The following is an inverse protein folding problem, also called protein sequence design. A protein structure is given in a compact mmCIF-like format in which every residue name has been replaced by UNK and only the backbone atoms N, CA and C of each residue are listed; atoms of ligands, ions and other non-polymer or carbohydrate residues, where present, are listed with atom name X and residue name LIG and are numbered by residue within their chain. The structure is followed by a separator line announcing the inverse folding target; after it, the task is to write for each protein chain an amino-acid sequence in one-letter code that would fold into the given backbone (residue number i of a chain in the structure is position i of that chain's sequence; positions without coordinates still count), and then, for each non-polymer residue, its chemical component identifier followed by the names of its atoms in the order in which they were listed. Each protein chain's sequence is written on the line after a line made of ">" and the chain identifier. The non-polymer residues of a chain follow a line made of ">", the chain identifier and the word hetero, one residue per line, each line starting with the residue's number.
data_IF_979216074743
#
_entry.id   IF_979216074743
#
_cell.length_a   1.000
_cell.length_b   1.000
_cell.length_c   1.000
_cell.angle_alpha   90.00
_cell.angle_beta   90.00
_cell.angle_gamma   90.00
#
_symmetry.space_group_name_H-M   'P 1'
#
loop_
_entity.id
_entity.type
_entity.pdbx_description
1 polymer ?
#
# COMPACT_ATOMS: atom_id res chain seq x y z
N UNK A 1 26.24 -14.60 8.29
CA UNK A 1 26.96 -14.08 9.66
C UNK A 1 28.04 -12.57 8.88
N UNK A 2 29.00 -13.14 8.49
CA UNK A 2 29.94 -11.63 7.43
C UNK A 2 29.50 -10.87 6.87
N UNK A 3 28.77 -11.55 6.19
CA UNK A 3 27.47 -10.57 4.68
C UNK A 3 26.72 -9.59 5.51
N UNK A 4 25.92 -10.36 6.56
CA UNK A 4 25.13 -9.51 7.32
C UNK A 4 25.89 -8.46 7.93
N UNK A 5 27.28 -9.00 8.56
CA UNK A 5 27.66 -7.59 9.30
C UNK A 5 28.18 -6.59 8.59
N UNK A 6 28.84 -6.83 7.03
CA UNK A 6 29.30 -6.17 5.93
C UNK A 6 28.10 -5.12 5.96
N UNK A 7 26.77 -5.39 5.77
CA UNK A 7 25.33 -5.26 5.11
C UNK A 7 24.89 -3.83 6.28
N UNK A 8 25.10 -4.65 7.58
CA UNK A 8 24.58 -3.60 8.41
C UNK A 8 25.65 -2.60 8.59
N UNK A 9 26.71 -3.16 8.78
CA UNK A 9 28.07 -1.96 8.54
C UNK A 9 27.90 -0.73 8.14
N UNK A 10 27.52 -1.13 6.72
CA UNK A 10 27.00 -0.35 5.34
C UNK A 10 25.88 0.58 5.55
N UNK A 11 24.94 0.01 6.18
CA UNK A 11 23.40 0.45 6.31
C UNK A 11 23.71 1.89 7.63
N UNK A 12 24.57 1.33 8.28
CA UNK A 12 24.78 2.60 9.95
C UNK A 12 25.84 3.86 9.33
N UNK A 13 26.78 3.41 8.02
CA UNK A 13 27.47 4.26 7.42
C UNK A 13 27.01 5.08 6.18
N UNK A 14 25.76 4.60 5.47
CA UNK A 14 25.34 5.25 4.77
C UNK A 14 24.12 6.42 5.78
N UNK A 15 23.59 6.01 6.62
CA UNK A 15 22.63 6.63 7.67
C UNK A 15 23.30 8.25 8.59
N UNK A 16 24.60 7.54 8.62
CA UNK A 16 25.47 8.71 9.01
C UNK A 16 25.85 9.90 8.17
N UNK A 17 26.35 9.28 6.93
CA UNK A 17 26.65 10.20 5.80
C UNK A 17 25.61 10.85 4.83
N UNK A 18 24.23 10.86 5.26
CA UNK A 18 23.15 11.40 5.20
C UNK A 18 23.13 11.86 3.51
N UNK A 19 23.88 10.98 2.73
CA UNK A 19 23.10 10.54 1.16
C UNK A 19 22.29 10.19 0.61
N UNK A 20 20.85 10.26 1.43
CA UNK A 20 19.46 9.61 0.40
C UNK A 20 19.25 8.56 0.45
N UNK A 21 17.43 8.38 0.85
CA UNK A 21 17.02 7.57 0.94
C UNK A 21 18.32 6.18 1.91
N UNK A 22 18.52 6.16 2.66
CA UNK A 22 18.97 4.61 3.41
C UNK A 22 18.48 3.34 3.63
N UNK A 23 17.59 3.48 3.65
CA UNK A 23 16.25 2.33 3.92
C UNK A 23 16.27 1.16 3.02
N UNK A 24 17.11 1.35 1.74
CA UNK A 24 16.82 0.05 0.27
C UNK A 24 18.11 -0.09 -0.01
N UNK A 25 19.21 0.71 -0.19
CA UNK A 25 20.55 0.73 -0.14
C UNK A 25 21.22 -0.71 0.25
N UNK A 26 20.89 -0.99 1.66
CA UNK A 26 22.00 -1.83 1.86
C UNK A 26 21.43 -3.14 1.48
N UNK A 27 20.24 -3.51 1.13
CA UNK A 27 19.71 -4.36 0.72
C UNK A 27 20.28 -4.20 -1.08
N UNK A 28 20.29 -3.07 -1.71
CA UNK A 28 20.30 -3.43 -2.84
C UNK A 28 21.93 -3.18 -2.89
N UNK A 29 22.76 -3.28 -2.28
CA UNK A 29 24.25 -3.62 -2.53
C UNK A 29 24.12 -5.79 -1.76
N UNK A 30 23.52 -6.06 -0.88
CA UNK A 30 23.73 -7.18 -0.90
C UNK A 30 23.32 -8.32 -1.78
N UNK A 31 22.20 -7.87 -2.83
CA UNK A 31 21.24 -8.48 -3.74
C UNK A 31 22.68 -8.32 -4.57
N UNK A 32 23.37 -7.12 -4.90
CA UNK A 32 24.51 -7.18 -6.12
C UNK A 32 25.61 -8.01 -5.91
N UNK A 33 26.13 -7.88 -4.34
CA UNK A 33 27.18 -8.67 -4.13
C UNK A 33 27.10 -10.48 -3.77
N UNK A 34 25.99 -10.73 -3.00
CA UNK A 34 25.36 -11.80 -2.73
C UNK A 34 24.01 -12.48 -3.06
N UNK A 35 24.07 -12.81 -4.76
CA UNK A 35 22.59 -12.92 -5.36
C UNK A 35 21.63 -13.86 -4.71
N UNK A 36 22.37 -14.80 -3.32
CA UNK A 36 21.60 -15.94 -3.30
C UNK A 36 20.93 -15.29 -2.02
N UNK A 37 21.25 -14.23 -1.68
CA UNK A 37 20.43 -13.15 0.21
C UNK A 37 19.35 -14.04 0.07
N UNK A 38 18.36 -13.51 -0.52
CA UNK A 38 17.33 -13.35 -0.93
C UNK A 38 17.16 -15.41 -0.57
N UNK A 39 17.37 -15.75 -1.52
CA UNK A 39 16.68 -17.50 -1.63
C UNK A 39 17.34 -17.92 -0.05
N UNK A 40 18.30 -17.84 0.40
CA UNK A 40 18.56 -18.32 1.64
C UNK A 40 18.31 -17.69 2.56
N UNK A 41 17.86 -16.07 2.94
CA UNK A 41 17.13 -15.77 3.92
C UNK A 41 15.53 -15.81 4.20
N UNK A 42 15.24 -15.73 2.90
CA UNK A 42 13.54 -16.34 3.11
C UNK A 42 13.35 -18.03 3.57
N UNK A 43 14.02 -18.71 3.19
CA UNK A 43 13.56 -19.95 3.59
C UNK A 43 13.78 -19.78 5.51
N UNK A 44 14.50 -18.75 6.03
CA UNK A 44 14.92 -18.94 8.13
C UNK A 44 13.18 -18.89 8.02
N UNK A 45 11.97 -18.12 7.21
CA UNK A 45 11.00 -17.77 7.79
C UNK A 45 10.43 -19.25 8.19
N UNK A 46 10.47 -20.01 9.26
CA UNK A 46 10.12 -21.42 8.85
C UNK A 46 8.56 -21.34 9.65
N UNK A 47 7.95 -20.66 10.69
CA UNK A 47 6.42 -20.35 10.84
C UNK A 47 5.74 -19.57 10.20
N UNK A 48 6.28 -19.06 9.04
CA UNK A 48 4.97 -18.26 8.06
C UNK A 48 6.15 -17.33 6.85
N UNK A 49 6.14 -17.70 5.70
CA UNK A 49 6.16 -16.66 5.12
C UNK A 49 5.00 -16.28 4.00
N UNK A 50 4.67 -15.50 3.91
CA UNK A 50 3.34 -14.57 3.46
C UNK A 50 3.95 -13.06 1.95
N UNK A 51 3.27 -13.37 1.31
CA UNK A 51 3.71 -12.59 -0.23
C UNK A 51 2.15 -11.87 -0.39
N UNK A 52 2.32 -10.60 0.05
CA UNK A 52 0.96 -9.53 -0.75
C UNK A 52 1.66 -9.11 -1.73
N UNK A 53 0.72 -9.57 -2.58
CA UNK A 53 0.96 -8.53 -4.65
C UNK A 53 -0.55 -7.93 -5.20
N UNK A 54 -0.59 -7.44 -5.58
CA UNK A 54 -1.35 -6.75 -6.41
C UNK A 54 -1.54 -4.90 -6.30
N UNK A 55 -2.13 -4.39 -7.72
CA UNK A 55 -1.56 -3.07 -7.48
C UNK A 55 -1.85 -1.95 -6.95
N UNK A 56 -3.13 -2.66 -5.97
CA UNK A 56 -3.52 -1.83 -4.47
C UNK A 56 -3.60 -2.68 -4.01
N UNK A 57 -3.45 -1.35 -2.30
CA UNK A 57 -3.91 -2.85 -1.19
C UNK A 57 -2.89 -3.32 0.06
N UNK A 58 -1.62 -3.72 -0.97
CA UNK A 58 -0.61 -4.51 -0.10
C UNK A 58 -0.08 -3.60 0.78
N UNK A 59 0.06 -2.54 1.27
CA UNK A 59 0.78 -2.36 2.41
C UNK A 59 -0.48 -2.65 3.53
N UNK A 60 -1.77 -1.84 3.19
CA UNK A 60 -2.77 -2.20 4.06
C UNK A 60 -2.71 -3.55 4.43
N UNK A 61 -2.74 -4.27 3.76
CA UNK A 61 -3.22 -5.91 4.15
C UNK A 61 -1.66 -6.47 5.13
N UNK A 62 -0.68 -5.71 4.25
CA UNK A 62 0.78 -6.00 5.55
C UNK A 62 0.58 -5.70 6.35
N UNK A 63 0.16 -4.43 6.37
CA UNK A 63 0.28 -3.73 7.59
C UNK A 63 -1.09 -4.86 8.76
N UNK A 64 -2.42 -4.95 8.57
CA UNK A 64 -3.11 -5.86 8.95
C UNK A 64 -2.70 -7.36 9.85
N UNK A 65 -1.74 -8.15 8.95
CA UNK A 65 -1.58 -9.27 9.15
C UNK A 65 -0.25 -8.85 10.43
N UNK A 66 0.83 -8.17 9.72
CA UNK A 66 2.31 -7.94 11.23
C UNK A 66 1.19 -7.56 11.92
N UNK A 67 0.66 -6.63 12.58
CA UNK A 67 -0.21 -5.73 13.49
C UNK A 67 -0.70 -6.80 14.11
N UNK A 68 -1.78 -8.52 13.46
CA UNK A 68 -1.90 -9.20 14.34
C UNK A 68 -1.43 -10.27 14.89
N UNK A 69 -0.29 -10.63 14.24
CA UNK A 69 1.26 -11.32 14.50
C UNK A 69 2.18 -10.64 15.79
N UNK A 70 1.95 -9.03 15.91
CA UNK A 70 2.76 -8.15 16.53
C UNK A 70 2.42 -8.15 18.15
N UNK A 71 0.78 -8.25 18.07
CA UNK A 71 -0.18 -8.05 19.51
C UNK A 71 0.02 -9.17 19.65
N UNK A 72 0.11 -10.64 19.22
CA UNK A 72 1.01 -11.95 19.78
C UNK A 72 1.94 -12.15 20.70
N UNK A 73 2.88 -10.80 20.25
CA UNK A 73 4.41 -10.76 21.05
C UNK A 73 5.49 -11.99 19.63
N UNK A 74 4.68 -12.41 18.45
CA UNK A 74 5.38 -12.70 17.56
C UNK A 74 6.28 -12.14 16.94
N UNK A 75 7.00 -12.32 16.50
CA UNK A 75 8.79 -11.73 15.90
C UNK A 75 8.78 -11.95 14.39
N UNK A 76 8.23 -10.77 13.60
CA UNK A 76 7.64 -11.20 12.07
C UNK A 76 8.73 -9.07 11.60
N UNK A 77 8.95 -9.41 10.41
CA UNK A 77 9.68 -8.84 9.70
C UNK A 77 8.92 -8.48 8.24
N UNK A 78 8.71 -7.33 8.08
CA UNK A 78 8.05 -7.30 6.97
C UNK A 78 8.24 -5.54 6.40
N UNK A 79 8.54 -4.93 5.15
CA UNK A 79 9.48 -4.05 4.22
C UNK A 79 8.26 -2.66 4.39
N UNK A 80 8.12 -2.11 5.89
CA UNK A 80 7.25 -1.03 6.07
C UNK A 80 7.35 0.50 5.22
N UNK A 81 8.04 0.85 4.72
CA UNK A 81 8.88 1.77 3.53
C UNK A 81 8.05 1.65 2.23
N UNK A 82 7.50 0.57 2.19
CA UNK A 82 6.76 0.46 0.83
C UNK A 82 7.59 -0.02 -0.18
N UNK A 83 9.06 -0.48 0.15
CA UNK A 83 9.74 -0.77 -0.77
C UNK A 83 9.71 -2.43 -0.88
N UNK A 84 8.81 -2.48 -2.39
CA UNK A 84 7.92 -3.36 -2.94
C UNK A 84 8.48 -4.51 -3.51
N UNK A 85 10.36 -3.92 -4.09
CA UNK A 85 11.12 -4.74 -4.70
C UNK A 85 12.79 -5.34 -3.80
N UNK A 86 12.99 -6.45 -4.68
CA UNK A 86 14.79 -7.40 -4.49
C UNK A 86 15.03 -6.50 -3.55
N UNK A 87 15.61 -5.16 -3.60
CA UNK A 87 16.58 -4.30 -2.22
C UNK A 87 15.91 -3.75 -1.46
N UNK A 88 14.75 -3.62 -1.29
CA UNK A 88 13.50 -3.40 0.00
C UNK A 88 13.36 -4.46 1.08
N UNK A 89 13.17 -5.67 0.45
CA UNK A 89 12.82 -6.91 0.76
C UNK A 89 14.14 -7.38 1.37
N UNK A 90 15.46 -7.23 1.04
CA UNK A 90 16.47 -7.50 1.41
C UNK A 90 17.24 -6.76 2.80
N UNK A 91 16.95 -5.43 2.69
CA UNK A 91 17.19 -4.35 3.63
C UNK A 91 16.50 -4.61 4.85
N UNK A 92 15.28 -4.67 4.67
CA UNK A 92 13.78 -5.27 5.79
C UNK A 92 14.05 -6.52 6.58
N UNK A 93 14.80 -7.51 6.16
CA UNK A 93 15.85 -8.25 6.37
C UNK A 93 17.01 -8.75 7.06
N UNK A 94 17.61 -7.94 6.57
CA UNK A 94 19.21 -7.11 7.16
C UNK A 94 18.91 -6.45 8.38
N UNK A 95 17.48 -5.81 8.39
CA UNK A 95 17.55 -4.96 9.70
C UNK A 95 17.15 -5.64 10.87
N UNK A 96 15.98 -6.70 10.32
CA UNK A 96 15.90 -7.43 11.28
C UNK A 96 16.90 -8.37 11.98
N UNK A 97 18.08 -8.67 11.54
CA UNK A 97 19.03 -9.18 12.34
C UNK A 97 19.56 -8.88 13.49
N UNK A 98 20.53 -9.27 14.61
CA UNK A 98 21.49 -8.85 15.30
C UNK A 98 22.39 -8.18 14.86
N UNK A 99 23.54 -8.05 15.58
CA UNK A 99 24.59 -7.87 15.11
C UNK A 99 25.68 -8.78 14.42
N UNK A 100 25.17 -10.33 15.29
CA UNK A 100 26.11 -11.43 15.14
C UNK A 100 25.00 -12.23 14.20
N UNK A 101 24.48 -11.20 13.37
CA UNK A 101 23.51 -12.27 12.33
C UNK A 101 22.35 -13.45 13.15
N UNK A 102 22.68 -13.61 14.36
CA UNK A 102 20.73 -13.95 14.84
C UNK A 102 19.60 -13.37 14.69
N UNK A 103 18.72 -14.06 14.07
CA UNK A 103 17.57 -13.55 14.04
C UNK A 103 16.38 -14.60 14.92
N UNK A 104 15.89 -13.41 15.53
CA UNK A 104 14.29 -14.17 16.75
C UNK A 104 13.74 -14.14 15.60
N UNK A 105 13.19 -13.88 14.48
CA UNK A 105 11.98 -13.28 13.80
C UNK A 105 11.54 -14.94 12.74
N UNK A 106 10.19 -15.23 13.19
CA UNK A 106 10.19 -16.34 12.91
C UNK A 106 8.45 -16.18 11.72
N UNK A 107 8.09 -15.17 11.19
CA UNK A 107 7.68 -14.51 10.30
C UNK A 107 7.68 -13.73 9.26
N UNK A 108 7.99 -13.88 8.21
CA UNK A 108 8.06 -12.74 7.15
C UNK A 108 6.84 -12.29 6.36
N UNK A 109 6.35 -11.24 6.98
CA UNK A 109 5.03 -10.66 5.54
C UNK A 109 5.61 -9.34 4.97
N UNK A 110 5.89 -9.53 3.47
CA UNK A 110 6.53 -8.71 2.66
C UNK A 110 5.30 -8.56 1.25
N UNK A 111 5.30 -7.11 1.29
CA UNK A 111 4.51 -6.64 0.17
C UNK A 111 5.75 -6.59 -0.99
N UNK A 112 5.15 -7.08 -2.21
CA UNK A 112 5.97 -7.54 -3.27
C UNK A 112 4.76 -6.46 -4.89
N UNK A 113 5.94 -6.20 -5.24
CA UNK A 113 5.52 -6.10 -6.39
C UNK A 113 4.77 -7.18 -7.67
N UNK A 114 3.94 -6.67 -8.03
CA UNK A 114 3.08 -7.79 -9.49
C UNK A 114 4.29 -8.04 -10.14
N UNK A 115 5.13 -7.26 -10.60
CA UNK A 115 6.23 -7.72 -11.85
C UNK A 115 7.52 -8.05 -11.20
N UNK A 116 7.38 -7.48 -9.86
CA UNK A 116 8.77 -8.47 -9.23
C UNK A 116 8.18 -9.78 -8.60
N UNK A 117 6.91 -10.38 -8.53
CA UNK A 117 6.24 -11.55 -8.02
C UNK A 117 6.88 -13.07 -8.56
N UNK A 118 7.40 -12.64 -9.80
CA UNK A 118 8.08 -14.14 -10.68
C UNK A 118 9.27 -14.32 -10.15
N UNK A 119 10.10 -13.13 -9.86
CA UNK A 119 11.50 -13.30 -9.14
C UNK A 119 11.56 -14.06 -7.54
N UNK A 120 11.01 -12.98 -6.65
CA UNK A 120 10.77 -13.54 -5.51
C UNK A 120 10.43 -15.39 -5.60
N UNK A 121 9.39 -15.34 -6.13
CA UNK A 121 8.73 -16.98 -5.89
C UNK A 121 9.73 -17.82 -6.67
N UNK A 122 10.76 -17.35 -8.03
CA UNK A 122 11.68 -18.22 -8.11
C UNK A 122 12.81 -18.13 -7.01
N UNK A 123 13.14 -17.46 -6.46
CA UNK A 123 13.96 -17.24 -4.83
C UNK A 123 13.53 -18.10 -4.06
N UNK A 124 12.25 -18.01 -3.19
CA UNK A 124 11.59 -18.64 -2.26
C UNK A 124 9.88 -18.78 -2.69
N UNK A 125 9.01 -20.22 -2.53
CA UNK A 125 8.26 -19.84 -2.62
C UNK A 125 7.06 -19.99 -0.97
N UNK A 126 6.50 -18.44 -1.02
CA UNK A 126 5.92 -18.39 0.72
C UNK A 126 5.22 -19.51 0.77
N UNK A 127 4.50 -19.93 1.92
CA UNK A 127 3.35 -20.22 2.57
C UNK A 127 1.99 -19.94 1.91
N UNK A 128 1.87 -18.95 1.71
CA UNK A 128 0.49 -17.72 1.89
C UNK A 128 1.31 -16.28 0.57
N UNK A 129 0.43 -16.86 -0.50
CA UNK A 129 0.61 -15.55 -1.39
C UNK A 129 -0.54 -14.99 -1.78
N UNK A 130 -0.87 -13.58 -1.98
CA UNK A 130 -2.31 -13.21 -1.50
C UNK A 130 -2.18 -11.68 -2.83
N UNK A 131 -3.49 -12.45 -3.64
CA UNK A 131 -3.71 -11.19 -4.67
C UNK A 131 -4.22 -10.54 -4.43
N UNK A 132 -4.29 -9.41 -4.65
CA UNK A 132 -5.55 -8.15 -3.99
C UNK A 132 -6.29 -7.71 -5.34
N UNK A 133 -5.79 -7.61 -6.64
CA UNK A 133 -5.99 -6.99 -7.78
C UNK A 133 -4.70 -7.04 -9.12
N UNK A 134 -5.08 -6.62 -9.91
CA UNK A 134 -3.94 -6.29 -10.60
C UNK A 134 -4.80 -5.33 -11.57
N UNK A 135 -4.28 -3.86 -11.85
CA UNK A 135 -4.69 -3.06 -12.69
C UNK A 135 -3.86 -2.52 -13.46
N UNK A 136 -4.31 -2.24 -15.03
CA UNK A 136 -3.30 -1.41 -15.50
C UNK A 136 -3.61 -0.06 -15.52
N UNK A 137 -2.76 0.03 -13.77
CA UNK A 137 -2.44 1.52 -13.31
C UNK A 137 -1.33 2.65 -13.79
N UNK A 138 -0.13 2.06 -14.93
CA UNK A 138 1.07 2.59 -15.11
C UNK A 138 1.02 2.23 -16.87
N UNK A 139 0.56 2.88 -17.63
CA UNK A 139 0.96 2.65 -19.33
C UNK A 139 2.59 2.28 -19.74
N UNK A 140 3.37 2.25 -18.98
CA UNK A 140 4.77 2.79 -18.94
C UNK A 140 5.40 1.55 -17.87
N UNK A 141 4.69 0.57 -16.81
CA UNK A 141 5.71 -0.46 -16.04
C UNK A 141 5.58 -1.58 -16.26
N UNK A 142 5.92 -2.62 -17.10
CA UNK A 142 6.08 -4.07 -17.34
C UNK A 142 4.32 -4.29 -18.32
N UNK A 143 4.57 -5.14 -19.21
CA UNK A 143 3.22 -5.09 -20.14
C UNK A 143 2.45 -5.99 -19.14
N UNK A 144 1.12 -5.71 -20.11
CA UNK A 144 -0.29 -5.74 -20.12
C UNK A 144 -0.12 -7.00 -18.72
N UNK A 145 -1.54 -6.66 -17.75
CA UNK A 145 -1.60 -7.46 -16.58
C UNK A 145 -1.89 -8.90 -16.74
N UNK A 146 -2.14 -9.41 -18.01
CA UNK A 146 -1.77 -10.86 -18.23
C UNK A 146 -0.57 -11.31 -18.10
N UNK A 147 0.30 -10.60 -19.25
CA UNK A 147 1.92 -11.23 -19.39
C UNK A 147 2.26 -11.39 -17.49
N UNK A 148 1.97 -10.42 -17.09
CA UNK A 148 2.74 -10.52 -15.45
C UNK A 148 1.71 -11.22 -14.92
N UNK A 149 0.76 -11.68 -15.05
CA UNK A 149 -0.02 -12.93 -14.28
C UNK A 149 0.02 -14.42 -15.13
N UNK A 150 0.61 -14.93 -16.21
CA UNK A 150 1.28 -15.53 -17.24
C UNK A 150 2.72 -15.79 -16.41
N UNK A 151 3.10 -15.19 -16.26
CA UNK A 151 4.90 -15.18 -15.94
C UNK A 151 4.54 -15.85 -14.28
N UNK A 152 3.76 -15.27 -13.36
CA UNK A 152 3.28 -15.93 -11.94
C UNK A 152 3.07 -16.78 -11.84
N UNK A 153 1.94 -17.46 -12.94
CA UNK A 153 1.63 -18.81 -13.48
C UNK A 153 3.03 -19.72 -13.63
N UNK A 154 3.43 -19.32 -14.49
CA UNK A 154 4.52 -20.14 -14.80
C UNK A 154 5.84 -20.73 -13.76
N UNK A 155 5.71 -20.20 -12.81
CA UNK A 155 6.80 -20.08 -11.75
C UNK A 155 5.82 -20.87 -10.82
N UNK A 156 4.78 -20.82 -10.37
CA UNK A 156 3.44 -21.73 -9.68
C UNK A 156 3.61 -22.54 -9.75
N UNK A 157 3.37 -23.36 -11.20
CA UNK A 157 3.21 -24.47 -11.63
C UNK A 157 4.60 -25.29 -11.24
N UNK A 158 5.91 -24.59 -11.14
CA UNK A 158 7.08 -25.34 -10.39
C UNK A 158 7.19 -25.21 -9.08
N UNK A 159 6.23 -25.62 -8.16
CA UNK A 159 6.42 -25.17 -6.58
C UNK A 159 6.11 -26.76 -6.38
N UNK A 160 7.39 -26.70 -5.66
CA UNK A 160 7.72 -28.16 -4.86
C UNK A 160 6.94 -28.10 -3.55
N UNK A 161 6.60 -27.21 -3.45
CA UNK A 161 5.94 -27.56 -1.76
C UNK A 161 4.59 -26.71 -1.61
N UNK A 162 3.84 -26.98 -0.90
CA UNK A 162 2.23 -26.69 -0.88
C UNK A 162 2.35 -24.94 -0.48
N UNK A 163 1.49 -24.38 -1.38
CA UNK A 163 1.31 -22.74 -1.44
C UNK A 163 -0.50 -22.62 -1.10
N UNK A 164 -0.60 -21.51 -0.33
CA UNK A 164 -2.36 -21.38 -0.66
C UNK A 164 -1.94 -19.72 -1.18
N UNK A 165 -2.87 -20.06 -1.98
CA UNK A 165 -3.21 -18.55 -2.84
C UNK A 165 -4.58 -18.19 -2.89
N UNK A 166 -4.77 -16.83 -2.49
CA UNK A 166 -5.72 -16.43 -2.01
C UNK A 166 -5.74 -15.28 -2.83
N UNK A 167 -6.83 -14.93 -4.13
CA UNK A 167 -7.26 -14.03 -4.49
C UNK A 167 -8.55 -13.28 -4.83
N UNK A 168 -8.64 -12.17 -5.33
CA UNK A 168 -10.19 -11.57 -5.74
C UNK A 168 -10.55 -12.13 -6.77
N UNK A 169 -11.94 -12.24 -6.13
CA UNK A 169 -12.73 -13.27 -7.82
C UNK A 169 -13.43 -11.95 -8.57
N UNK A 170 -13.46 -10.60 -7.86
CA UNK A 170 -13.95 -9.52 -8.35
C UNK A 170 -13.13 -8.70 -9.70
N UNK A 171 -11.75 -9.18 -9.77
CA UNK A 171 -10.75 -8.88 -10.53
C UNK A 171 -10.51 -9.78 -11.82
N UNK A 172 -10.39 -9.51 -12.25
CA UNK A 172 -11.01 -9.81 -14.20
C UNK A 172 -9.72 -10.78 -14.50
N UNK A 173 -8.86 -10.31 -14.24
CA UNK A 173 -7.46 -10.87 -14.87
C UNK A 173 -7.31 -12.46 -13.51
N UNK A 174 -7.27 -12.16 -12.00
CA UNK A 174 -7.49 -12.75 -11.37
C UNK A 174 -8.30 -13.65 -11.11
N UNK A 175 -9.78 -13.99 -11.88
CA UNK A 175 -10.53 -15.09 -12.10
C UNK A 175 -9.71 -16.02 -13.04
N UNK A 176 -9.21 -15.40 -13.93
CA UNK A 176 -8.18 -16.75 -14.50
C UNK A 176 -7.19 -17.55 -14.23
N UNK A 177 -7.07 -17.08 -13.13
CA UNK A 177 -5.54 -18.15 -12.23
C UNK A 177 -5.72 -19.56 -11.86
N UNK A 178 -7.14 -19.58 -11.26
CA UNK A 178 -7.10 -21.32 -10.72
C UNK A 178 -7.29 -22.58 -12.01
N UNK A 179 -8.05 -21.84 -13.37
CA UNK A 179 -7.74 -22.48 -14.78
C UNK A 179 -6.64 -22.58 -14.95
N UNK A 180 -5.76 -21.43 -14.95
CA UNK A 180 -3.96 -21.90 -15.73
C UNK A 180 -2.92 -22.75 -15.13
N UNK A 181 -3.10 -22.95 -13.72
CA UNK A 181 -2.24 -23.90 -13.05
C UNK A 181 -3.00 -24.85 -12.57
N UNK A 182 -2.09 -26.27 -12.75
CA UNK A 182 -2.60 -27.80 -12.57
C UNK A 182 -1.80 -28.05 -11.23
N UNK A 183 -0.74 -27.28 -11.00
CA UNK A 183 0.42 -28.22 -9.86
C UNK A 183 -0.87 -28.33 -8.53
N UNK A 184 -1.05 -29.58 -8.18
CA UNK A 184 -1.63 -29.84 -7.24
C UNK A 184 -0.87 -29.00 -5.37
N UNK A 185 0.29 -29.04 -5.65
CA UNK A 185 1.33 -28.15 -4.66
C UNK A 185 0.29 -26.82 -4.46
N UNK A 186 -0.66 -26.26 -5.47
CA UNK A 186 -0.85 -24.56 -5.20
C UNK A 186 -2.67 -24.83 -4.60
N UNK A 187 -2.91 -24.52 -3.73
CA UNK A 187 -4.45 -24.52 -2.99
C UNK A 187 -5.06 -22.79 -2.88
N UNK A 188 -6.18 -22.99 -4.14
CA UNK A 188 -6.85 -21.52 -4.40
C UNK A 188 -8.17 -21.23 -3.08
N UNK A 189 -7.85 -20.34 -2.44
CA UNK A 189 -8.76 -19.77 -1.94
C UNK A 189 -9.34 -18.51 -2.52
N UNK A 190 -10.95 -18.15 -2.04
CA UNK A 190 -11.25 -16.68 -2.63
C UNK A 190 -11.70 -16.00 -1.66
N UNK A 191 -10.91 -14.49 -2.06
CA UNK A 191 -11.75 -13.80 -1.14
C UNK A 191 -13.53 -13.58 -1.58
N UNK A 192 -13.79 -13.45 -0.19
CA UNK A 192 -15.40 -13.38 -0.16
C UNK A 192 -15.73 -11.95 -1.00
N UNK A 193 -16.73 -11.79 -1.72
CA UNK A 193 -17.04 -10.00 -2.73
C UNK A 193 -17.61 -9.86 -1.00
N UNK A 194 -16.96 -8.37 -1.45
CA UNK A 194 -16.74 -7.21 -0.12
C UNK A 194 -17.08 -5.72 -1.03
N UNK A 195 -18.22 -5.56 -0.60
CA UNK A 195 -18.53 -3.66 -1.11
C UNK A 195 -17.33 -2.64 -0.88
N UNK A 196 -16.18 -3.32 -0.11
CA UNK A 196 -15.38 -1.85 -0.21
C UNK A 196 -14.03 -2.42 -0.25
N UNK A 197 -12.90 -1.56 -0.73
CA UNK A 197 -11.61 -1.63 -0.94
C UNK A 197 -10.71 -2.25 0.68
N UNK A 198 -11.62 -1.35 1.60
CA UNK A 198 -10.76 -1.87 3.47
C UNK A 198 -11.40 -3.11 3.71
N UNK A 199 -12.59 -3.24 3.40
CA UNK A 199 -12.90 -4.93 3.71
C UNK A 199 -12.58 -5.78 2.86
N UNK A 200 -11.85 -5.53 1.49
CA UNK A 200 -11.37 -6.52 1.20
C UNK A 200 -10.19 -6.43 1.44
N UNK A 201 -9.58 -5.85 1.68
CA UNK A 201 -7.75 -6.05 2.44
C UNK A 201 -7.95 -6.53 3.90
N UNK A 202 -9.11 -6.25 4.67
CA UNK A 202 -9.18 -7.14 5.30
C UNK A 202 -10.09 -8.20 6.19
N UNK A 203 -10.26 -8.72 5.02
CA UNK A 203 -10.76 -10.30 4.56
C UNK A 203 -9.56 -10.51 4.23
N UNK A 204 -9.02 -10.29 3.31
CA UNK A 204 -7.50 -11.08 2.47
C UNK A 204 -6.65 -11.27 3.72
N UNK A 205 -6.15 -10.04 4.49
CA UNK A 205 -5.69 -10.15 6.15
C UNK A 205 -6.07 -12.14 7.15
N UNK A 206 -7.18 -11.60 7.21
CA UNK A 206 -7.95 -12.23 7.83
C UNK A 206 -7.24 -14.34 7.13
N UNK A 207 -7.87 -14.05 5.82
CA UNK A 207 -7.40 -15.27 5.07
C UNK A 207 -6.02 -15.82 5.39
N UNK A 208 -5.36 -14.51 4.92
CA UNK A 208 -3.44 -15.10 5.31
C UNK A 208 -3.30 -15.66 6.46
N UNK A 209 -3.90 -14.78 7.43
CA UNK A 209 -3.17 -15.76 8.70
C UNK A 209 -4.10 -16.63 9.18
N UNK A 210 -5.28 -16.93 8.56
CA UNK A 210 -5.82 -18.48 8.02
C UNK A 210 -5.16 -19.73 7.44
N UNK A 211 -4.02 -18.94 6.22
CA UNK A 211 -3.51 -19.40 5.70
C UNK A 211 -2.19 -20.32 6.58
N UNK A 212 -1.94 -18.94 7.23
CA UNK A 212 -0.80 -19.76 8.49
C UNK A 212 -1.15 -20.53 9.68
N UNK A 213 -2.41 -20.61 9.44
CA UNK A 213 -3.21 -21.58 10.44
C UNK A 213 -3.63 -21.25 11.74
N UNK A 214 -3.79 -19.75 11.85
CA UNK A 214 -4.66 -18.88 12.63
C UNK A 214 -6.13 -19.10 12.97
N UNK A 215 -6.58 -19.57 14.20
CA UNK A 215 -8.05 -19.75 14.67
C UNK A 215 -8.83 -18.32 13.53
N UNK A 216 -9.79 -18.71 12.85
CA UNK A 216 -10.45 -17.31 11.98
C UNK A 216 -11.50 -16.80 12.93
N UNK A 217 -11.94 -17.17 14.36
CA UNK A 217 -13.01 -16.34 14.99
C UNK A 217 -11.72 -15.59 15.65
N UNK A 218 -10.58 -15.47 16.18
CA UNK A 218 -9.83 -14.77 16.64
C UNK A 218 -9.42 -13.78 15.65
N UNK A 219 -8.93 -14.01 14.77
CA UNK A 219 -8.08 -13.02 13.63
C UNK A 219 -9.72 -12.34 13.39
N UNK A 220 -10.63 -12.74 12.79
CA UNK A 220 -11.44 -12.07 12.26
C UNK A 220 -11.83 -11.05 13.67
N UNK A 221 -11.81 -10.79 14.91
CA UNK A 221 -12.33 -9.83 15.60
C UNK A 221 -11.48 -9.23 15.83
N UNK A 222 -10.12 -9.61 15.53
CA UNK A 222 -9.31 -8.38 15.81
C UNK A 222 -8.80 -7.49 14.85
N UNK A 223 -8.58 -8.39 13.64
CA UNK A 223 -8.71 -7.46 12.00
C UNK A 223 -9.61 -6.78 11.80
N UNK A 224 -10.83 -6.70 12.12
CA UNK A 224 -12.22 -6.26 11.98
C UNK A 224 -11.81 -4.84 13.17
N UNK A 225 -11.44 -4.87 14.51
CA UNK A 225 -11.16 -3.87 15.18
C UNK A 225 -10.44 -2.78 15.13
N UNK A 226 -8.96 -3.50 13.76
CA UNK A 226 -7.63 -2.47 13.54
C UNK A 226 -8.37 -1.18 12.70
N UNK A 227 -8.04 -0.16 13.12
CA UNK A 227 -8.35 1.41 12.96
C UNK A 227 -7.58 0.84 11.58
N UNK A 228 -7.74 2.16 10.75
CA UNK A 228 -6.91 2.25 9.03
C UNK A 228 -5.47 2.16 9.27
N UNK A 229 -4.86 1.80 8.45
CA UNK A 229 -3.27 1.59 7.90
C UNK A 229 -2.52 2.66 7.38
N UNK A 230 -1.59 3.55 8.12
CA UNK A 230 -0.28 4.43 7.65
C UNK A 230 -1.05 4.88 6.41
N UNK A 231 -1.73 6.65 6.42
CA UNK A 231 -2.01 7.24 4.51
C UNK A 231 -3.13 7.17 4.36
N UNK A 232 -4.27 6.09 4.45
CA UNK A 232 -5.27 5.46 3.85
C UNK A 232 -6.04 5.44 4.88
N UNK A 233 -6.66 6.87 4.95
CA UNK A 233 -7.87 6.92 6.28
C UNK A 233 -7.17 7.00 7.78
N UNK A 234 -5.76 7.38 7.91
CA UNK A 234 -5.42 8.57 9.21
C UNK A 234 -5.96 9.82 9.40
N UNK A 235 -7.14 9.18 10.64
CA UNK A 235 -7.46 10.63 11.38
C UNK A 235 -6.38 11.05 12.19
N UNK A 236 -6.20 12.09 12.18
CA UNK A 236 -5.37 13.07 12.82
C UNK A 236 -6.21 14.04 13.29
N UNK A 237 -6.48 14.50 14.73
CA UNK A 237 -6.87 15.51 15.46
C UNK A 237 -5.91 17.10 15.10
N UNK A 238 -6.21 17.64 14.56
CA UNK A 238 -5.48 19.09 14.35
C UNK A 238 -6.78 19.97 15.27
N UNK A 239 -5.88 21.38 15.66
CA UNK A 239 -6.81 21.91 16.07
C UNK A 239 -8.51 21.54 16.94
N UNK A 240 -9.50 22.23 15.92
CA UNK A 240 -10.79 21.41 16.62
C UNK A 240 -11.38 20.51 15.40
N UNK A 241 -10.74 20.11 14.13
CA UNK A 241 -10.78 18.77 13.18
C UNK A 241 -10.71 17.95 13.47
N UNK A 242 -11.10 16.67 12.55
CA UNK A 242 -10.85 15.25 12.32
C UNK A 242 -10.58 15.50 10.91
N UNK A 243 -9.00 15.49 11.04
CA UNK A 243 -8.09 15.20 9.52
C UNK A 243 -8.44 14.29 8.97
N UNK A 244 -8.89 13.20 8.26
CA UNK A 244 -8.48 12.24 7.22
C UNK A 244 -7.82 12.11 6.17
N UNK A 245 -6.57 11.44 6.07
CA UNK A 245 -5.73 11.59 4.84
C UNK A 245 -6.20 10.29 4.22
N UNK A 246 -6.64 10.13 3.01
CA UNK A 246 -6.38 9.35 1.93
C UNK A 246 -5.68 9.50 0.70
N UNK A 247 -4.53 8.90 1.01
CA UNK A 247 -3.48 8.88 -0.22
C UNK A 247 -3.89 8.26 -1.72
N UNK A 248 -3.94 9.42 -2.87
CA UNK A 248 -4.20 8.75 -4.17
C UNK A 248 -2.98 8.97 -4.96
N UNK A 249 -2.56 7.81 -6.03
CA UNK A 249 -1.28 8.00 -6.42
C UNK A 249 -1.51 7.44 -7.93
N UNK A 250 -3.10 7.37 -8.22
CA UNK A 250 -3.44 6.57 -9.53
C UNK A 250 -4.66 6.71 -9.93
N UNK A 251 -5.66 6.31 -10.52
CA UNK A 251 -6.94 6.71 -10.90
C UNK A 251 -7.95 5.39 -9.90
N UNK A 252 -7.23 4.49 -10.11
CA UNK A 252 -8.07 2.75 -9.14
C UNK A 252 -7.96 3.27 -7.76
N UNK A 253 -6.63 3.76 -6.67
CA UNK A 253 -6.73 4.24 -5.55
C UNK A 253 -7.33 5.34 -5.66
N UNK A 254 -7.28 6.46 -6.23
CA UNK A 254 -8.66 7.55 -6.08
C UNK A 254 -10.26 7.20 -5.88
N UNK A 255 -10.57 6.54 -6.79
CA UNK A 255 -11.82 6.37 -6.90
C UNK A 255 -11.90 5.04 -5.28
N UNK A 256 -11.30 4.46 -5.18
CA UNK A 256 -10.91 3.71 -4.12
C UNK A 256 -11.59 4.51 -2.85
N UNK A 257 -11.07 5.45 -2.83
CA UNK A 257 -11.21 6.58 -1.41
C UNK A 257 -12.36 7.26 -1.61
N UNK A 258 -12.25 7.65 -2.84
CA UNK A 258 -13.76 8.38 -3.42
C UNK A 258 -15.20 7.39 -2.90
N UNK A 259 -15.13 6.20 -3.26
CA UNK A 259 -16.15 5.45 -2.91
C UNK A 259 -16.31 4.98 -1.32
N UNK A 260 -15.05 4.89 -0.45
CA UNK A 260 -15.42 4.92 0.49
C UNK A 260 -15.78 6.00 0.96
N UNK A 261 -15.86 7.06 0.63
CA UNK A 261 -16.39 9.03 1.24
C UNK A 261 -17.40 8.38 0.91
N UNK A 262 -18.01 8.37 -0.60
CA UNK A 262 -19.65 7.85 -0.87
C UNK A 262 -20.39 7.03 -0.22
N UNK A 263 -19.59 5.81 -0.09
CA UNK A 263 -20.38 4.77 1.42
C UNK A 263 -20.68 5.29 2.43
N UNK A 264 -19.60 6.04 2.88
CA UNK A 264 -20.29 6.42 4.36
C UNK A 264 -21.85 6.94 4.55
N UNK A 265 -22.30 6.23 5.56
CA UNK A 265 -23.44 6.60 6.07
C UNK A 265 -23.51 8.52 6.51
N UNK A 266 -24.96 9.16 6.06
CA UNK A 266 -24.66 10.46 5.74
C UNK A 266 -24.62 11.35 7.35
N UNK A 267 -24.34 10.75 8.44
CA UNK A 267 -24.05 11.77 9.71
C UNK A 267 -23.06 12.90 9.81
N UNK A 268 -21.97 12.76 8.71
CA UNK A 268 -21.13 13.87 9.35
C UNK A 268 -21.02 14.72 7.28
N UNK A 269 -21.18 15.75 7.98
CA UNK A 269 -20.38 16.82 6.65
C UNK A 269 -18.88 17.12 6.69
N UNK A 270 -18.65 17.16 5.57
CA UNK A 270 -17.29 17.58 6.12
C UNK A 270 -16.59 18.23 4.86
N UNK A 271 -15.36 18.58 5.00
CA UNK A 271 -14.51 19.54 4.12
C UNK A 271 -13.37 18.57 3.30
N UNK A 272 -13.99 18.29 1.78
CA UNK A 272 -12.90 17.97 1.06
C UNK A 272 -11.65 18.58 0.41
N UNK A 273 -10.32 18.41 0.79
CA UNK A 273 -9.24 19.25 -0.10
C UNK A 273 -8.46 18.21 -0.72
N UNK A 274 -8.53 18.48 -2.18
CA UNK A 274 -8.02 17.68 -3.31
C UNK A 274 -6.12 18.29 -3.31
N UNK A 275 -5.05 17.44 -3.38
CA UNK A 275 -4.44 18.34 -3.12
C UNK A 275 -3.64 17.14 -4.67
N UNK A 276 -3.41 18.12 -5.59
CA UNK A 276 -1.77 16.98 -6.74
C UNK A 276 -1.10 17.83 -7.02
N UNK A 277 0.04 17.27 -6.52
CA UNK A 277 1.58 17.37 -7.02
C UNK A 277 1.90 16.75 -8.25
N UNK A 278 3.16 17.29 -8.96
CA UNK A 278 3.79 16.74 -10.11
C UNK A 278 5.33 16.46 -9.32
N UNK A 279 5.66 16.18 -8.66
CA UNK A 279 6.98 15.90 -8.08
C UNK A 279 7.43 14.78 -8.87
N UNK A 280 8.84 14.12 -8.82
CA UNK A 280 9.68 13.16 -9.24
C UNK A 280 8.86 11.96 -8.54
N UNK A 281 8.17 12.21 -7.15
CA UNK A 281 7.52 10.88 -6.48
C UNK A 281 6.28 10.64 -6.67
N UNK A 282 5.73 11.70 -7.30
CA UNK A 282 4.59 11.44 -8.10
C UNK A 282 4.25 11.15 -9.16
N UNK A 283 5.21 11.62 -10.22
CA UNK A 283 5.22 11.75 -11.91
C UNK A 283 4.36 12.83 -12.19
N UNK A 284 5.28 13.44 -13.26
CA UNK A 284 5.54 14.52 -13.65
C UNK A 284 4.16 14.60 -14.72
N UNK A 285 3.35 13.98 -15.12
CA UNK A 285 2.27 13.52 -15.76
C UNK A 285 1.29 13.33 -14.85
N UNK A 286 0.01 14.37 -15.26
CA UNK A 286 -1.01 14.46 -14.41
C UNK A 286 -1.98 14.29 -14.72
N UNK A 287 -1.68 13.38 -16.30
CA UNK A 287 -3.23 12.68 -16.96
C UNK A 287 -3.82 12.10 -16.76
N UNK A 288 -3.54 11.17 -15.55
CA UNK A 288 -4.11 10.32 -14.64
C UNK A 288 -5.74 10.97 -14.37
N UNK A 289 -5.42 12.17 -13.58
CA UNK A 289 -6.63 12.51 -13.11
C UNK A 289 -7.84 12.37 -13.95
N UNK A 290 -7.85 12.27 -15.31
CA UNK A 290 -9.07 12.31 -16.19
C UNK A 290 -9.73 10.74 -15.72
N UNK A 291 -8.87 9.70 -15.71
CA UNK A 291 -9.28 8.07 -15.89
C UNK A 291 -9.89 8.15 -14.19
N UNK A 292 -10.11 9.58 -13.17
CA UNK A 292 -10.99 9.02 -12.55
C UNK A 292 -12.31 9.32 -12.81
N UNK A 293 -13.21 8.48 -11.72
CA UNK A 293 -14.51 8.68 -12.30
C UNK A 293 -15.23 9.90 -11.82
N UNK A 294 -15.98 9.93 -13.15
CA UNK A 294 -16.44 11.69 -12.92
C UNK A 294 -17.55 11.59 -11.98
N UNK A 295 -18.67 10.43 -11.90
CA UNK A 295 -19.59 10.51 -10.97
C UNK A 295 -19.05 10.23 -9.76
N UNK A 296 -17.64 9.72 -9.29
CA UNK A 296 -17.78 9.55 -7.95
C UNK A 296 -17.01 11.21 -7.31
N UNK A 297 -16.53 11.80 -8.01
CA UNK A 297 -16.10 12.81 -7.82
C UNK A 297 -16.99 13.93 -7.60
N UNK A 298 -18.10 14.13 -8.44
CA UNK A 298 -19.00 14.49 -8.23
C UNK A 298 -19.78 14.56 -7.20
N UNK A 299 -20.05 13.16 -6.42
CA UNK A 299 -20.66 12.85 -5.36
C UNK A 299 -20.12 13.62 -4.27
N UNK A 300 -18.57 12.99 -4.17
CA UNK A 300 -18.29 13.87 -3.12
C UNK A 300 -18.18 15.30 -2.93
N UNK A 301 -17.92 16.06 -4.16
CA UNK A 301 -18.03 17.41 -3.93
C UNK A 301 -19.67 17.78 -3.35
N UNK A 302 -20.84 17.23 -4.08
CA UNK A 302 -22.16 17.38 -3.38
C UNK A 302 -22.35 17.18 -1.83
N UNK A 303 -21.66 16.16 -1.31
CA UNK A 303 -21.47 15.97 -0.05
C UNK A 303 -20.12 16.97 0.75
N UNK A 304 -19.80 17.66 0.01
CA UNK A 304 -19.04 18.72 0.93
C UNK A 304 -20.13 20.10 1.81
N UNK A 305 -19.46 20.18 3.14
CA UNK A 305 -20.01 21.23 3.84
C UNK A 305 -20.23 22.29 3.46
N UNK A 306 -19.41 23.05 2.61
CA UNK A 306 -19.73 23.89 2.08
C UNK A 306 -18.76 24.39 0.88
N UNK A 307 -17.74 24.93 1.20
CA UNK A 307 -17.19 24.85 -0.26
C UNK A 307 -15.75 23.55 -0.37
N UNK A 308 -15.31 23.22 -1.63
CA UNK A 308 -13.93 21.89 -1.91
C UNK A 308 -12.51 23.14 -2.28
N UNK A 309 -11.70 22.18 -1.78
CA UNK A 309 -10.46 23.10 -1.26
C UNK A 309 -9.84 22.53 -2.14
N UNK A 310 -8.78 23.07 -3.44
CA UNK A 310 -7.71 22.51 -4.30
C UNK A 310 -6.46 23.18 -4.08
N UNK A 311 -5.68 22.38 -3.76
CA UNK A 311 -3.68 22.90 -3.69
C UNK A 311 -2.99 21.74 -4.57
N UNK A 312 -1.48 22.45 -4.23
CA UNK A 312 -0.63 21.29 -4.70
C UNK A 312 -0.28 22.55 -6.61
N UNK A 313 1.12 21.70 -6.47
CA UNK A 313 2.17 22.47 -8.16
C UNK A 313 1.12 22.30 -9.22
N UNK A 314 -0.26 21.37 -9.00
CA UNK A 314 -1.13 21.17 -10.32
C UNK A 314 -2.50 21.46 -9.77
N UNK A 315 -2.62 22.37 -8.66
CA UNK A 315 -4.03 22.73 -7.90
C UNK A 315 -4.81 23.37 -9.56
N UNK A 316 -4.76 24.09 -10.25
CA UNK A 316 -5.53 24.33 -11.67
C UNK A 316 -5.72 23.50 -12.87
N UNK A 317 -4.64 22.21 -12.84
CA UNK A 317 -5.17 20.91 -13.29
C UNK A 317 -6.27 20.59 -12.86
N UNK A 318 -6.38 20.52 -11.50
CA UNK A 318 -7.42 19.31 -10.76
C UNK A 318 -8.69 20.17 -10.65
N UNK A 319 -8.83 21.17 -10.38
CA UNK A 319 -9.94 22.29 -10.73
C UNK A 319 -10.68 22.29 -11.94
N UNK A 320 -9.63 22.07 -13.29
CA UNK A 320 -10.54 22.08 -14.15
C UNK A 320 -11.10 20.90 -14.19
N UNK A 321 -10.61 19.44 -13.98
CA UNK A 321 -10.98 18.46 -13.76
C UNK A 321 -12.21 17.99 -13.00
N UNK A 322 -12.27 19.10 -11.58
CA UNK A 322 -13.31 19.04 -11.08
C UNK A 322 -15.05 19.44 -11.64
N UNK A 323 -14.47 20.81 -12.60
CA UNK A 323 -15.57 21.70 -13.00
C UNK A 323 -16.28 20.60 -14.35
N UNK A 324 -15.20 19.91 -15.35
CA UNK A 324 -15.32 18.59 -16.26
C UNK A 324 -16.21 17.34 -15.90
N UNK A 325 -15.87 17.11 -14.11
CA UNK A 325 -16.92 16.39 -13.39
C UNK A 325 -18.05 16.88 -13.32
N UNK A 326 -18.20 17.87 -13.47
CA UNK A 326 -20.04 18.52 -13.09
C UNK A 326 -19.90 19.10 -11.91
N UNK A 327 -18.69 19.63 -11.26
CA UNK A 327 -18.70 20.87 -9.71
C UNK A 327 -19.02 22.06 -10.14
N UNK A 328 -19.39 22.82 -9.37
CA UNK A 328 -19.67 24.13 -9.80
C UNK A 328 -18.13 24.61 -9.87
N UNK A 329 -18.00 26.05 -10.42
CA UNK A 329 -16.53 26.86 -10.20
C UNK A 329 -16.23 27.33 -8.80
N UNK A 330 -18.19 28.15 -8.89
CA UNK A 330 -18.36 28.75 -7.32
C UNK A 330 -17.99 27.96 -6.62
N UNK A 331 -18.03 26.70 -5.75
CA UNK A 331 -17.85 25.58 -4.89
C UNK A 331 -16.45 25.38 -4.41
N UNK A 332 -15.39 26.02 -5.42
CA UNK A 332 -14.28 25.77 -5.58
C UNK A 332 -13.53 26.66 -4.73
N UNK A 333 -12.13 26.22 -4.24
CA UNK A 333 -11.40 27.48 -3.28
C UNK A 333 -10.05 26.66 -3.54
N UNK A 334 -9.23 27.37 -4.86
CA UNK A 334 -7.97 27.02 -5.65
C UNK A 334 -7.21 27.72 -5.04
N UNK A 335 -5.48 27.75 -4.59
CA UNK A 335 -4.60 28.30 -4.26
C UNK A 335 -3.15 27.05 -4.55
N UNK A 336 -2.31 27.67 -4.81
CA UNK A 336 -0.63 26.64 -4.90
C UNK A 336 -1.02 26.45 -3.58
N UNK A 337 -0.15 27.44 -3.02
CA UNK A 337 0.14 27.64 -1.16
C UNK A 337 -0.66 26.19 -0.25
N UNK A 338 -0.39 24.90 -0.26
CA UNK A 338 -0.74 24.19 0.67
C UNK A 338 -1.43 24.19 1.78
N UNK A 339 0.05 25.14 2.95
CA UNK A 339 -0.11 25.76 4.25
C UNK A 339 -1.52 26.49 4.05
N UNK A 340 -1.70 27.56 3.02
CA UNK A 340 -2.66 28.37 2.72
C UNK A 340 -4.61 27.71 2.83
N UNK A 341 -4.72 26.87 2.09
CA UNK A 341 -5.76 26.20 1.60
C UNK A 341 -5.71 24.65 3.32
N UNK A 342 -4.93 24.74 3.58
CA UNK A 342 -4.81 23.93 5.01
C UNK A 342 -5.23 24.70 5.99
N UNK A 343 -4.77 25.90 6.16
CA UNK A 343 -5.61 26.74 7.22
C UNK A 343 -6.36 27.20 6.82
N UNK A 344 -7.43 27.68 5.64
CA UNK A 344 -8.30 27.77 5.58
C UNK A 344 -10.11 26.58 5.67
N UNK A 345 -9.50 25.61 5.38
CA UNK A 345 -10.03 24.57 5.34
C UNK A 345 -10.15 23.76 6.94
N UNK A 346 -9.35 24.14 7.97
CA UNK A 346 -9.77 23.48 8.84
C UNK A 346 -9.65 24.66 10.03
N UNK A 347 -9.82 25.60 9.36
CA UNK A 347 -10.36 27.11 10.46
C UNK A 347 -11.85 26.75 10.94
N UNK A 348 -12.77 26.18 10.51
CA UNK A 348 -14.33 26.07 11.05
C UNK A 348 -14.35 24.72 11.73
N UNK A 349 -13.93 24.45 11.96
CA UNK A 349 -13.65 22.65 12.87
C UNK A 349 -14.24 21.62 11.93
N UNK A 350 -14.75 20.49 13.00
CA UNK A 350 -15.01 19.60 12.05
C UNK A 350 -14.24 18.45 11.27
N UNK A 351 -15.19 17.64 10.04
CA UNK A 351 -14.52 16.67 9.35
C UNK A 351 -13.63 17.15 8.30
N UNK A 352 -12.20 17.31 8.01
CA UNK A 352 -11.66 17.40 6.75
C UNK A 352 -11.34 15.90 6.17
N UNK A 353 -11.94 16.13 4.85
CA UNK A 353 -11.23 14.60 4.01
C UNK A 353 -10.08 14.93 3.01
N UNK A 354 -8.54 14.93 3.12
CA UNK A 354 -7.61 14.62 2.14
C UNK A 354 -7.43 13.95 1.32
N UNK A 355 -6.87 14.18 -0.13
CA UNK A 355 -6.39 13.63 -0.96
C UNK A 355 -5.36 13.97 -1.28
N UNK A 356 -4.39 13.84 -1.32
CA UNK A 356 -3.06 14.02 -1.64
C UNK A 356 -2.46 12.91 -1.95
N UNK A 357 -1.81 13.58 -3.33
CA UNK A 357 -0.40 12.76 -4.01
C UNK A 357 0.51 12.22 -2.89
N UNK A 358 1.63 11.89 -3.17
CA UNK A 358 2.61 11.15 -2.33
C UNK A 358 3.47 12.41 -1.24
N UNK A 359 4.08 13.42 -2.52
CA UNK A 359 4.50 14.54 -1.70
C UNK A 359 3.73 15.41 -1.18
N UNK A 360 2.83 15.55 -1.38
CA UNK A 360 1.76 16.19 -0.99
C UNK A 360 1.06 15.72 0.17
N UNK A 361 1.11 14.45 0.46
CA UNK A 361 1.25 13.86 1.61
C UNK A 361 2.27 14.16 2.72
N UNK A 362 3.56 14.18 2.76
CA UNK A 362 4.48 14.22 3.42
C UNK A 362 4.43 15.82 3.72
N UNK A 363 3.91 16.60 3.23
CA UNK A 363 3.66 18.21 3.41
C UNK A 363 2.40 18.55 4.26
N UNK A 364 1.57 18.03 3.87
CA UNK A 364 0.00 18.11 4.85
C UNK A 364 0.44 17.53 6.07
N UNK A 365 0.73 16.12 6.58
CA UNK A 365 1.63 15.59 7.39
C UNK A 365 2.41 16.67 8.49
N UNK A 366 3.24 17.22 7.84
CA UNK A 366 4.09 18.43 7.75
C UNK A 366 3.61 19.22 9.00
N UNK A 367 2.94 19.65 7.98
CA UNK A 367 1.86 20.88 8.59
C UNK A 367 1.06 20.33 9.90
N UNK A 368 0.58 19.16 9.65
CA UNK A 368 -0.81 18.90 10.78
C UNK A 368 -0.06 18.19 12.55
N UNK A 369 1.77 17.16 11.93
CA UNK A 369 2.06 17.11 13.08
C UNK A 369 3.42 18.10 13.67
N UNK A 370 3.66 18.78 12.72
CA UNK A 370 5.31 19.56 12.83
C UNK A 370 6.22 18.13 12.50
N UNK A 371 7.67 18.58 12.93
CA UNK A 371 8.52 17.89 12.27
C UNK A 371 8.88 16.54 12.70
N UNK A 372 7.99 15.94 13.19
CA UNK A 372 8.44 14.31 13.70
C UNK A 372 7.68 13.35 12.43
N UNK A 373 8.50 13.06 11.88
CA UNK A 373 8.41 11.57 10.23
C UNK A 373 9.14 10.95 11.51
N UNK A 374 8.23 9.69 12.02
CA UNK A 374 8.82 8.64 12.48
C UNK A 374 9.52 8.01 11.42
#
# INVERSE_FOLDING_TARGET
>A
MLITIIAKVLGNVSKLLRTGAGATWPGHLICKFYPQFLNKSLKKFNNGLVYITGTNGKTTTTSFVARFLTARNLSVVTNSTGANLSGGVASSIVSGFDYLGRSSFCYGIFEIDEGAAPYFLKQCFPDVLVFLNLSRDQLDRYGEPDITLERIVEVLEQASKKVVVIYNPLDEFLTKLPKITKNPNIVYRVIPEEETFIKVNKTAAVMALEGLGFKGDLVRRFVENLGHAFGRGEEITFKNCQVSILLAKNPASFNANLSLVVAEKPQKEFTPIFILNDNIPDGRDVSWIYDIDSALLQKVCKKARDLVFITGTRAWDFSLRLVLAGTSPDSLVVDTEIDTVLNKATSKGGYVTVFPTYSAMLETRKFLLGRKIP
#
